data_IF_967108131677
#
_entry.id   IF_967108131677
#
_cell.length_a   1.000
_cell.length_b   1.000
_cell.length_c   1.000
_cell.angle_alpha   90.00
_cell.angle_beta   90.00
_cell.angle_gamma   90.00
#
_symmetry.space_group_name_H-M   'P 1'
#
loop_
_entity.id
_entity.type
_entity.pdbx_description
1 polymer ?
#
# COMPACT_ATOMS: atom_id res chain seq x y z
N UNK A 1 13.04 -11.75 17.96
CA UNK A 1 13.69 -10.62 17.81
C UNK A 1 13.32 -10.09 16.09
N UNK A 2 12.72 -8.81 16.02
CA UNK A 2 12.21 -8.71 14.90
C UNK A 2 13.73 -7.67 14.32
N UNK A 3 14.41 -8.51 13.09
CA UNK A 3 15.44 -7.57 12.34
C UNK A 3 14.66 -6.38 11.68
N UNK A 4 14.69 -5.29 12.27
CA UNK A 4 14.34 -4.06 11.81
C UNK A 4 15.23 -3.47 11.40
N UNK A 5 15.88 -4.16 10.00
CA UNK A 5 16.86 -3.28 9.07
C UNK A 5 15.76 -2.73 8.29
N UNK A 6 16.58 -1.02 7.99
CA UNK A 6 15.93 -0.14 7.37
C UNK A 6 15.79 -0.28 5.53
N UNK A 7 14.53 -0.46 5.12
CA UNK A 7 14.00 -0.55 3.86
C UNK A 7 15.14 -0.37 2.99
N UNK A 8 15.51 -1.47 1.78
CA UNK A 8 16.48 -0.95 0.99
C UNK A 8 15.47 0.14 0.10
N UNK A 9 16.47 0.74 -0.91
CA UNK A 9 15.77 1.29 -2.13
C UNK A 9 14.92 0.53 -2.89
N UNK A 10 15.22 -0.38 -3.28
CA UNK A 10 14.32 -1.42 -4.46
C UNK A 10 12.96 -1.67 -3.39
N UNK A 11 13.58 -1.74 -2.22
CA UNK A 11 11.90 -2.17 -1.09
C UNK A 11 10.85 -1.01 -0.96
N UNK A 12 11.82 -0.22 -0.99
CA UNK A 12 10.54 1.32 -0.82
C UNK A 12 9.44 1.45 -2.20
N UNK A 13 9.96 0.93 -3.37
CA UNK A 13 9.29 0.83 -4.43
C UNK A 13 8.22 -0.30 -4.34
N UNK A 14 6.70 0.09 -4.45
CA UNK A 14 6.18 -1.36 -4.53
C UNK A 14 5.53 -0.85 -5.87
N UNK A 15 5.67 -2.05 -7.08
CA UNK A 15 5.23 -2.24 -8.41
C UNK A 15 3.53 -2.75 -7.57
N UNK A 16 2.68 -2.00 -8.62
CA UNK A 16 1.00 -2.47 -8.44
C UNK A 16 1.07 -3.51 -9.73
N UNK A 17 0.16 -4.78 -9.13
CA UNK A 17 0.14 -5.89 -10.72
C UNK A 17 -0.91 -5.67 -10.42
N UNK A 18 -1.60 -4.48 -11.34
CA UNK A 18 -2.81 -4.24 -12.19
C UNK A 18 -3.00 -4.41 -13.45
N UNK A 19 -2.62 -5.75 -13.61
CA UNK A 19 -2.32 -6.47 -14.82
C UNK A 19 -3.89 -7.63 -14.97
N UNK A 20 -4.16 -8.53 -16.18
CA UNK A 20 -5.54 -9.18 -16.11
C UNK A 20 -5.23 -10.23 -15.30
N UNK A 21 -4.34 -11.10 -14.98
CA UNK A 21 -4.05 -12.27 -14.75
C UNK A 21 -3.18 -12.40 -13.90
N UNK A 22 -3.07 -13.39 -13.21
CA UNK A 22 -1.29 -13.76 -12.65
C UNK A 22 -0.16 -14.48 -13.74
N UNK A 23 -0.68 -14.75 -14.64
CA UNK A 23 0.23 -15.08 -15.65
C UNK A 23 1.01 -13.58 -16.50
N UNK A 24 0.36 -12.65 -16.54
CA UNK A 24 0.94 -11.19 -16.89
C UNK A 24 1.73 -10.68 -15.80
N UNK A 25 0.95 -11.24 -14.85
CA UNK A 25 1.87 -10.48 -13.53
C UNK A 25 2.93 -10.86 -13.57
N UNK A 26 3.19 -12.19 -13.60
CA UNK A 26 4.52 -13.08 -13.11
C UNK A 26 5.19 -12.93 -14.48
N UNK A 27 5.01 -12.50 -15.82
CA UNK A 27 5.86 -11.97 -16.70
C UNK A 27 6.48 -10.40 -16.20
N UNK A 28 5.62 -9.81 -15.62
CA UNK A 28 5.99 -8.51 -15.52
C UNK A 28 6.98 -8.71 -14.45
N UNK A 29 7.08 -9.14 -13.41
CA UNK A 29 7.51 -9.77 -12.55
C UNK A 29 9.22 -9.84 -12.64
N UNK A 30 8.98 -11.21 -13.70
CA UNK A 30 10.05 -11.09 -14.53
C UNK A 30 10.88 -10.37 -15.27
N UNK A 31 10.13 -9.63 -16.10
CA UNK A 31 10.58 -8.31 -16.84
C UNK A 31 11.42 -7.12 -15.79
N UNK A 32 11.02 -7.31 -14.87
CA UNK A 32 11.51 -6.34 -13.74
C UNK A 32 12.85 -6.64 -13.00
N UNK A 33 12.33 -8.08 -12.83
CA UNK A 33 13.49 -8.59 -12.58
C UNK A 33 14.57 -8.14 -11.10
N UNK A 34 15.29 -7.85 -10.87
CA UNK A 34 15.56 -7.42 -9.36
C UNK A 34 16.14 -5.84 -9.44
N UNK A 35 15.35 -5.18 -9.92
CA UNK A 35 14.87 -3.80 -9.87
C UNK A 35 14.06 -3.54 -8.95
N UNK A 36 13.06 -4.28 -8.74
CA UNK A 36 11.68 -4.40 -7.99
C UNK A 36 12.09 -5.94 -6.96
N UNK A 37 11.80 -5.59 -5.45
CA UNK A 37 11.56 -6.77 -4.64
C UNK A 37 10.11 -6.95 -4.19
N UNK A 38 9.12 -5.91 -4.36
CA UNK A 38 8.26 -5.64 -3.41
C UNK A 38 7.06 -5.13 -4.37
N UNK A 39 5.93 -6.00 -4.85
CA UNK A 39 4.76 -6.27 -5.63
C UNK A 39 3.48 -6.10 -4.96
N UNK A 40 2.47 -5.27 -5.20
CA UNK A 40 1.43 -5.10 -4.53
C UNK A 40 0.24 -5.85 -5.50
N UNK A 41 -0.90 -6.69 -4.55
CA UNK A 41 -1.48 -7.19 -5.79
C UNK A 41 -3.12 -6.68 -4.99
N UNK A 42 -3.94 -6.34 -5.91
CA UNK A 42 -5.19 -5.64 -5.60
C UNK A 42 -6.19 -6.70 -5.97
N UNK A 43 -7.42 -5.68 -5.84
CA UNK A 43 -8.64 -6.64 -5.51
C UNK A 43 -8.91 -7.35 -7.31
N UNK A 44 -8.22 -6.14 -8.41
CA UNK A 44 -8.66 -6.71 -9.77
C UNK A 44 -8.32 -7.78 -10.28
N UNK A 45 -7.02 -8.12 -9.22
CA UNK A 45 -5.65 -9.57 -9.50
C UNK A 45 -6.72 -10.54 -8.66
N UNK A 46 -7.58 -10.58 -7.85
CA UNK A 46 -7.41 -11.37 -7.19
C UNK A 46 -8.26 -12.68 -7.52
N UNK A 47 -9.80 -12.32 -8.53
CA UNK A 47 -10.36 -12.93 -9.39
C UNK A 47 -9.53 -13.64 -10.57
N UNK A 48 -8.14 -12.95 -11.15
CA UNK A 48 -7.51 -13.44 -12.29
C UNK A 48 -6.31 -14.16 -11.52
N UNK A 49 -6.57 -14.90 -10.30
CA UNK A 49 -5.79 -15.83 -9.91
C UNK A 49 -4.54 -14.79 -8.33
N UNK A 50 -4.94 -13.98 -8.19
CA UNK A 50 -3.56 -13.50 -7.45
C UNK A 50 -3.41 -13.67 -6.18
N UNK A 51 -4.18 -14.58 -5.70
CA UNK A 51 -3.38 -15.56 -4.23
C UNK A 51 -2.26 -16.31 -4.73
N UNK A 52 -2.59 -17.21 -5.78
CA UNK A 52 -1.38 -18.26 -6.41
C UNK A 52 -0.09 -17.36 -7.00
N UNK A 53 -0.32 -16.30 -7.30
CA UNK A 53 0.92 -15.51 -8.24
C UNK A 53 1.75 -14.69 -6.83
N UNK A 54 0.57 -14.43 -5.92
CA UNK A 54 1.54 -13.86 -4.56
C UNK A 54 2.58 -15.45 -3.89
N UNK A 55 1.86 -16.61 -3.47
CA UNK A 55 2.68 -17.61 -3.16
C UNK A 55 3.65 -17.90 -4.55
N UNK A 56 3.88 -17.90 -5.51
CA UNK A 56 4.60 -17.65 -6.69
C UNK A 56 5.76 -16.90 -6.75
N UNK A 57 5.32 -15.89 -6.24
CA UNK A 57 6.54 -14.74 -6.18
C UNK A 57 7.50 -14.75 -5.27
N UNK A 58 6.77 -15.09 -3.61
CA UNK A 58 7.25 -15.22 -2.64
C UNK A 58 7.86 -16.34 -2.49
N UNK A 59 7.47 -17.88 -2.57
CA UNK A 59 8.12 -18.85 -2.60
C UNK A 59 9.42 -19.21 -3.45
N UNK A 60 9.02 -18.89 -4.90
CA UNK A 60 10.30 -19.68 -6.11
C UNK A 60 10.73 -17.73 -6.17
N UNK A 61 10.37 -16.86 -6.12
CA UNK A 61 11.18 -15.37 -6.35
C UNK A 61 11.78 -14.94 -5.14
N UNK A 62 11.38 -15.10 -4.12
CA UNK A 62 11.82 -14.22 -2.95
C UNK A 62 11.84 -12.48 -2.70
N UNK A 63 9.92 -12.74 -3.20
CA UNK A 63 10.11 -11.08 -3.65
C UNK A 63 8.63 -11.03 -2.11
N UNK A 64 8.92 -9.21 -2.01
CA UNK A 64 7.68 -9.33 -0.79
C UNK A 64 6.84 -8.91 -1.27
N UNK A 65 5.13 -9.41 -0.84
CA UNK A 65 4.17 -9.01 -0.86
C UNK A 65 2.83 -8.49 -0.27
N UNK A 66 2.29 -7.46 -0.66
CA UNK A 66 1.36 -6.44 -0.44
C UNK A 66 0.12 -6.90 -0.92
N UNK A 67 -1.19 -7.57 -0.31
CA UNK A 67 -2.62 -7.64 -0.62
C UNK A 67 -3.27 -6.37 -0.43
N UNK A 68 -3.32 -5.73 -1.14
CA UNK A 68 -4.05 -4.41 -1.60
C UNK A 68 -6.03 -4.96 -0.99
N UNK A 69 -6.13 -5.32 -0.33
CA UNK A 69 -7.43 -5.54 -0.53
C UNK A 69 -8.70 -4.99 0.45
N UNK A 70 -8.43 -3.76 1.28
CA UNK A 70 -8.98 -2.95 1.89
C UNK A 70 -9.95 -3.91 2.41
N UNK A 71 -9.96 -5.00 4.05
CA UNK A 71 -11.04 -5.41 4.14
C UNK A 71 -11.88 -4.64 4.64
N UNK A 72 -13.22 -4.52 4.83
CA UNK A 72 -14.18 -3.92 5.48
C UNK A 72 -15.42 -4.47 6.17
N UNK A 73 -15.66 -5.19 7.22
CA UNK A 73 -16.58 -6.34 7.28
C UNK A 73 -17.01 -6.29 9.01
N UNK A 74 -17.80 -6.62 9.50
CA UNK A 74 -18.30 -7.29 10.79
C UNK A 74 -16.48 -8.04 11.19
N UNK A 75 -16.26 -7.63 12.94
CA UNK A 75 -14.87 -8.08 13.36
C UNK A 75 -14.70 -9.46 13.20
N UNK A 76 -15.41 -10.39 13.71
CA UNK A 76 -15.37 -11.91 13.26
C UNK A 76 -14.84 -12.07 12.08
N UNK A 77 -15.31 -11.47 11.01
CA UNK A 77 -15.40 -11.96 9.41
C UNK A 77 -14.08 -11.01 9.00
N UNK A 78 -13.38 -10.36 9.54
CA UNK A 78 -12.49 -9.62 9.14
C UNK A 78 -10.94 -10.35 10.06
N UNK A 79 -11.35 -10.85 11.09
CA UNK A 79 -10.33 -11.55 11.80
C UNK A 79 -10.21 -12.63 10.89
N UNK A 80 -11.49 -13.70 10.73
CA UNK A 80 -11.14 -15.36 9.96
C UNK A 80 -10.63 -14.55 8.65
N UNK A 81 -10.76 -13.69 8.08
CA UNK A 81 -10.48 -13.46 6.67
C UNK A 81 -8.70 -12.83 6.27
N UNK A 82 -8.19 -12.24 7.71
CA UNK A 82 -6.68 -12.17 7.54
C UNK A 82 -5.86 -13.30 8.29
N UNK A 83 -6.68 -14.09 9.25
CA UNK A 83 -6.11 -15.41 9.51
C UNK A 83 -5.76 -16.13 8.20
N UNK A 84 -6.72 -16.19 7.38
CA UNK A 84 -6.79 -16.92 5.95
C UNK A 84 -5.67 -16.61 5.34
N UNK A 85 -5.46 -15.25 5.14
CA UNK A 85 -4.33 -14.65 4.18
C UNK A 85 -2.94 -14.71 4.61
N UNK A 86 -2.62 -14.22 6.34
CA UNK A 86 -0.74 -14.75 7.06
C UNK A 86 -0.68 -15.83 6.81
N UNK A 87 -1.34 -17.02 6.07
CA UNK A 87 -1.01 -18.60 5.51
C UNK A 87 -0.16 -18.49 4.15
N UNK A 88 -0.37 -16.92 3.36
CA UNK A 88 0.58 -16.85 2.33
C UNK A 88 1.56 -16.39 2.74
N UNK A 89 2.11 -15.93 3.93
CA UNK A 89 3.50 -14.99 4.35
C UNK A 89 3.49 -13.87 3.66
N UNK A 90 2.25 -13.11 3.88
CA UNK A 90 2.21 -12.13 3.18
C UNK A 90 3.26 -10.81 3.95
N UNK A 91 3.57 -9.88 3.60
CA UNK A 91 4.35 -8.33 4.20
C UNK A 91 3.19 -7.29 4.67
N UNK A 92 2.54 -7.06 3.75
CA UNK A 92 1.75 -6.41 4.02
C UNK A 92 0.04 -6.14 3.71
N UNK A 93 -0.94 -5.88 4.31
CA UNK A 93 -2.21 -6.34 4.20
C UNK A 93 -3.33 -5.14 4.51
N UNK A 94 -3.77 -4.26 3.59
CA UNK A 94 -4.85 -3.57 3.63
C UNK A 94 -5.95 -4.04 4.11
N UNK A 95 -6.64 -3.29 5.21
CA UNK A 95 -8.01 -2.80 5.84
C UNK A 95 -8.31 -1.83 5.54
N UNK A 96 -9.72 -1.60 5.97
CA UNK A 96 -10.00 -0.13 6.43
C UNK A 96 -9.51 0.62 7.54
N UNK A 97 -9.41 1.74 7.91
CA UNK A 97 -8.81 2.74 9.12
C UNK A 97 -9.96 2.47 10.20
N UNK A 98 -11.12 2.33 10.17
CA UNK A 98 -11.71 2.00 11.35
C UNK A 98 -11.25 1.15 12.18
N UNK A 99 -11.34 1.87 13.76
CA UNK A 99 -10.78 1.05 14.47
C UNK A 99 -11.04 -0.52 15.05
N UNK A 100 -12.36 -0.64 15.10
CA UNK A 100 -12.90 -1.91 15.00
C UNK A 100 -12.31 -3.12 13.79
N UNK A 101 -11.95 -2.95 12.78
CA UNK A 101 -11.67 -3.63 11.69
C UNK A 101 -10.32 -3.30 12.01
N UNK A 102 -9.53 -2.74 12.28
CA UNK A 102 -8.45 -2.60 12.57
C UNK A 102 -7.80 -3.71 13.63
N UNK A 103 -8.46 -3.21 14.78
CA UNK A 103 -8.60 -4.18 15.82
C UNK A 103 -8.99 -5.68 15.57
N UNK A 104 -9.76 -6.29 14.55
CA UNK A 104 -10.08 -7.65 14.17
C UNK A 104 -8.89 -8.24 13.55
N UNK A 105 -8.07 -6.99 12.45
CA UNK A 105 -7.71 -7.61 11.17
C UNK A 105 -6.38 -7.85 12.26
N UNK A 106 -5.33 -7.21 13.25
CA UNK A 106 -4.60 -7.15 14.70
C UNK A 106 -4.67 -9.05 14.95
N UNK A 107 -5.54 -8.83 15.47
CA UNK A 107 -6.24 -10.55 16.06
C UNK A 107 -6.19 -11.23 14.79
N UNK A 108 -6.46 -11.32 14.20
CA UNK A 108 -6.23 -12.54 12.78
C UNK A 108 -4.68 -12.34 12.30
N UNK A 109 -3.81 -11.44 12.29
CA UNK A 109 -2.64 -11.08 11.82
C UNK A 109 -1.99 -11.79 13.23
N UNK A 110 -2.27 -12.05 14.51
CA UNK A 110 -1.03 -12.78 15.84
C UNK A 110 -0.58 -13.63 15.27
N UNK A 111 0.68 -13.85 15.57
CA UNK A 111 1.44 -15.03 15.58
C UNK A 111 2.45 -14.98 14.07
N UNK A 112 1.87 -14.01 13.20
CA UNK A 112 2.40 -13.71 11.72
C UNK A 112 3.37 -12.43 11.48
N UNK A 113 4.12 -12.22 10.74
CA UNK A 113 4.76 -10.88 10.59
C UNK A 113 4.00 -10.12 9.45
N UNK A 114 2.74 -10.47 8.83
CA UNK A 114 2.14 -9.39 7.86
C UNK A 114 1.88 -8.13 8.84
N UNK A 115 2.16 -6.88 8.13
CA UNK A 115 1.44 -5.89 8.54
C UNK A 115 0.51 -5.19 8.74
N UNK A 116 -0.55 -4.95 9.42
CA UNK A 116 -2.00 -3.96 8.91
C UNK A 116 -1.35 -2.96 8.72
N UNK A 117 -2.42 -2.15 7.70
CA UNK A 117 -2.38 -1.25 6.93
C UNK A 117 -3.52 -0.69 7.11
N UNK A 118 -3.89 0.65 7.75
CA UNK A 118 -5.04 0.60 8.02
C UNK A 118 -5.11 2.13 6.80
N UNK A 119 -6.56 1.68 5.61
CA UNK A 119 -6.73 3.00 4.63
C UNK A 119 -7.43 4.45 5.60
N UNK A 120 -6.67 5.53 5.27
CA UNK A 120 -6.92 6.18 5.75
C UNK A 120 -8.36 7.31 5.07
N UNK A 121 -7.86 7.94 3.35
CA UNK A 121 -9.36 8.27 2.53
C UNK A 121 -8.40 7.88 1.52
N UNK A 122 -9.49 7.02 0.28
CA UNK A 122 -9.02 7.30 -0.69
C UNK A 122 -8.59 8.28 -1.48
N UNK A 123 -7.32 8.00 -2.04
CA UNK A 123 -6.16 9.46 -2.89
C UNK A 123 -6.88 9.68 -4.15
N UNK A 124 -8.05 9.19 -4.57
CA UNK A 124 -9.18 9.63 -5.60
C UNK A 124 -10.00 10.17 -5.21
N UNK A 125 -10.52 10.14 -3.80
CA UNK A 125 -11.60 11.01 -3.64
C UNK A 125 -11.48 12.84 -3.19
N UNK A 126 -12.24 13.42 -3.45
CA UNK A 126 -12.25 14.25 -3.13
C UNK A 126 -13.50 14.91 -1.96
N UNK A 127 -13.49 16.04 -1.24
CA UNK A 127 -14.54 16.62 -0.16
C UNK A 127 -16.06 16.60 -1.11
N UNK A 128 -15.78 16.66 -2.26
CA UNK A 128 -17.77 16.39 -2.76
C UNK A 128 -18.53 15.18 -2.67
N UNK A 129 -16.99 14.27 -3.22
CA UNK A 129 -17.19 12.89 -3.14
C UNK A 129 -17.79 12.16 -1.64
N UNK A 130 -16.41 12.34 -0.42
CA UNK A 130 -17.32 12.26 0.67
C UNK A 130 -18.41 12.87 1.28
N UNK A 131 -19.03 13.96 0.85
CA UNK A 131 -19.97 14.49 1.41
C UNK A 131 -21.18 13.64 0.83
N UNK A 132 -20.82 13.26 -0.61
CA UNK A 132 -22.19 11.82 -1.01
C UNK A 132 -21.90 11.01 -0.09
N UNK A 133 -20.70 10.15 0.21
CA UNK A 133 -20.45 8.87 1.08
C UNK A 133 -20.81 9.67 2.36
N UNK A 134 -22.19 10.53 2.93
CA UNK A 134 -21.90 10.93 4.28
C UNK A 134 -21.08 10.67 5.42
N UNK A 135 -19.83 11.03 4.79
CA UNK A 135 -18.60 11.25 5.81
C UNK A 135 -18.77 12.41 6.33
N UNK A 136 -18.20 12.37 7.70
CA UNK A 136 -18.80 14.11 8.59
C UNK A 136 -17.77 15.10 8.03
N UNK A 137 -18.39 16.49 8.11
CA UNK A 137 -17.54 17.52 7.58
C UNK A 137 -16.10 17.82 8.15
N UNK A 138 -15.33 18.73 7.45
CA UNK A 138 -14.31 19.06 7.69
C UNK A 138 -13.29 19.11 6.11
N UNK A 139 -12.02 19.54 6.47
CA UNK A 139 -10.84 19.58 5.58
C UNK A 139 -10.89 17.78 5.49
N UNK A 140 -10.27 18.16 4.31
CA UNK A 140 -9.68 16.20 4.04
C UNK A 140 -8.49 16.04 4.63
N UNK A 141 -7.76 16.86 4.79
CA UNK A 141 -6.70 16.38 5.88
C UNK A 141 -6.45 16.07 7.03
N UNK A 142 -7.64 17.21 7.60
CA UNK A 142 -7.96 16.87 9.11
C UNK A 142 -8.61 15.55 9.35
N UNK A 143 -9.78 14.92 8.71
CA UNK A 143 -10.04 13.71 8.54
C UNK A 143 -8.86 12.69 7.75
N UNK A 144 -8.48 12.79 7.42
CA UNK A 144 -7.24 12.05 7.05
C UNK A 144 -6.33 11.59 8.70
N UNK A 145 -5.91 12.79 9.09
CA UNK A 145 -5.11 12.89 10.45
C UNK A 145 -5.89 12.35 11.39
N UNK A 146 -7.43 12.57 11.59
CA UNK A 146 -7.52 11.48 12.82
C UNK A 146 -8.06 10.15 12.70
N UNK A 147 -8.41 9.95 11.26
CA UNK A 147 -8.57 8.57 11.26
C UNK A 147 -6.90 7.67 10.92
N UNK A 148 -5.88 8.52 10.59
CA UNK A 148 -4.72 8.09 10.83
C UNK A 148 -3.97 7.56 12.25
N UNK A 149 -4.71 8.92 13.49
CA UNK A 149 -4.12 8.48 14.51
C UNK A 149 -5.35 7.57 15.20
N UNK A 150 -6.77 7.26 14.93
CA UNK A 150 -7.13 6.14 15.29
C UNK A 150 -6.80 4.88 15.15
N UNK A 151 -6.27 4.87 13.71
CA UNK A 151 -5.84 3.55 13.35
C UNK A 151 -4.63 3.02 13.83
N UNK A 152 -3.70 4.07 14.22
CA UNK A 152 -2.52 3.37 14.84
C UNK A 152 -2.97 3.59 16.23
N UNK A 153 -3.46 4.02 17.07
CA UNK A 153 -4.38 3.82 18.33
C UNK A 153 -4.66 2.20 18.69
N UNK A 154 -5.45 1.71 17.40
CA UNK A 154 -6.41 0.60 17.10
C UNK A 154 -5.04 -0.51 17.07
N UNK A 155 -3.59 0.04 17.13
CA UNK A 155 -2.81 -0.89 16.72
C UNK A 155 -2.20 -1.53 15.39
N UNK A 156 -2.69 -0.63 14.33
CA UNK A 156 -2.65 -0.45 13.02
C UNK A 156 -0.56 -0.40 12.99
N UNK A 157 0.08 -1.37 12.07
CA UNK A 157 1.61 -1.19 11.95
C UNK A 157 1.96 0.04 10.70
N UNK A 158 0.76 0.65 10.09
CA UNK A 158 0.79 1.14 9.20
C UNK A 158 -0.80 1.92 8.56
N UNK A 159 -0.22 3.45 7.73
CA UNK A 159 -1.50 3.46 7.16
C UNK A 159 -0.75 3.84 5.52
N UNK A 160 -2.57 3.80 4.68
CA UNK A 160 -2.10 4.47 3.12
C UNK A 160 -2.94 5.62 3.12
N UNK A 161 -2.43 6.52 2.78
CA UNK A 161 -2.51 8.48 2.54
C UNK A 161 -1.61 8.67 1.55
N UNK A 162 -2.08 9.39 1.09
CA UNK A 162 -1.27 10.74 0.06
C UNK A 162 -0.13 10.92 0.49
N UNK A 163 1.02 10.93 -0.51
CA UNK A 163 2.27 11.78 0.11
C UNK A 163 1.82 13.49 0.48
N UNK A 164 0.86 13.90 0.13
CA UNK A 164 0.66 15.05 0.76
C UNK A 164 0.41 15.58 2.23
N UNK A 165 -0.23 14.23 2.70
CA UNK A 165 -0.80 14.14 4.23
C UNK A 165 0.57 13.40 5.27
N UNK A 166 2.02 12.84 4.22
CA UNK A 166 2.81 12.36 5.15
C UNK A 166 3.35 12.79 5.97
N UNK A 167 3.52 14.57 5.95
CA UNK A 167 4.45 15.05 6.88
C UNK A 167 3.95 15.12 8.37
N UNK A 168 2.51 15.69 8.08
CA UNK A 168 1.27 15.72 9.21
C UNK A 168 1.12 14.63 9.60
N UNK A 169 0.95 13.47 8.63
CA UNK A 169 0.94 12.00 9.28
C UNK A 169 2.40 11.88 10.57
N UNK A 170 2.97 12.13 9.73
CA UNK A 170 4.47 12.17 10.93
C UNK A 170 4.34 12.67 12.27
N UNK A 171 4.04 13.90 12.19
CA UNK A 171 3.72 14.94 13.75
C UNK A 171 3.14 14.18 14.24
N UNK A 172 1.82 12.87 14.28
CA UNK A 172 1.21 12.70 14.98
C UNK A 172 2.11 11.88 16.05
N UNK A 173 2.41 12.27 17.09
CA UNK A 173 2.72 11.03 18.57
C UNK A 173 2.30 9.32 18.47
N UNK A 174 1.13 9.29 17.65
CA UNK A 174 1.24 7.44 17.47
C UNK A 174 1.62 7.45 16.54
N UNK A 175 2.52 8.06 14.79
CA UNK A 175 3.05 7.50 14.12
C UNK A 175 4.42 7.47 14.32
N UNK A 176 4.87 7.13 15.28
CA UNK A 176 6.15 7.00 15.97
C UNK A 176 6.73 5.41 15.55
N UNK A 177 7.36 5.05 14.95
CA UNK A 177 7.94 4.10 14.06
C UNK A 177 6.90 3.11 13.17
N UNK A 178 5.63 3.55 13.02
CA UNK A 178 4.62 3.58 11.43
C UNK A 178 4.93 3.67 10.96
N UNK A 179 4.40 2.90 9.57
CA UNK A 179 4.52 3.01 7.68
C UNK A 179 3.29 4.03 7.65
N UNK A 180 4.23 4.93 6.71
CA UNK A 180 3.15 5.44 5.55
C UNK A 180 3.56 5.16 4.46
N UNK A 181 2.64 4.25 3.77
CA UNK A 181 2.75 3.57 2.23
C UNK A 181 1.22 4.27 1.66
N UNK A 182 2.17 5.19 0.32
CA UNK A 182 1.40 5.99 -0.55
C UNK A 182 1.29 5.43 -2.17
N UNK A 183 -0.07 5.40 -2.40
CA UNK A 183 -0.39 5.38 -4.15
C UNK A 183 -0.14 6.53 -4.41
N UNK A 184 -0.82 6.70 -5.63
CA UNK A 184 -0.84 8.10 -6.18
C UNK A 184 0.59 9.13 -6.58
N UNK A 185 1.23 8.19 -6.78
CA UNK A 185 3.29 8.43 -6.88
C UNK A 185 3.50 8.79 -8.29
N UNK A 186 3.50 9.64 -9.28
CA UNK A 186 3.62 9.93 -10.84
C UNK A 186 5.64 10.17 -11.21
N UNK A 187 6.30 9.58 -11.98
CA UNK A 187 7.42 10.07 -12.18
C UNK A 187 6.89 11.42 -12.79
N UNK A 188 8.07 12.59 -12.97
CA UNK A 188 7.75 13.67 -13.20
C UNK A 188 7.75 13.78 -15.52
N UNK A 189 6.38 14.67 -15.73
CA UNK A 189 5.70 14.33 -16.57
C UNK A 189 4.77 13.18 -17.12
N UNK A 190 4.31 12.41 -16.00
CA UNK A 190 3.86 11.23 -16.09
C UNK A 190 2.35 11.65 -15.72
N UNK A 191 1.44 11.32 -16.66
CA UNK A 191 -0.16 10.88 -16.79
C UNK A 191 -0.82 11.19 -15.52
N UNK A 192 -1.55 11.78 -14.61
CA UNK A 192 -2.55 11.93 -13.79
C UNK A 192 -3.09 10.85 -13.20
N UNK A 193 -4.45 10.48 -14.54
CA UNK A 193 -5.02 9.38 -14.46
C UNK A 193 -5.92 9.67 -13.61
N UNK A 194 -6.50 8.99 -12.99
CA UNK A 194 -7.50 8.80 -11.65
C UNK A 194 -7.01 9.59 -10.53
N UNK A 195 -5.95 9.58 -10.04
CA UNK A 195 -5.30 10.54 -8.93
C UNK A 195 -5.73 12.13 -8.70
N UNK A 196 -5.81 12.24 -7.63
CA UNK A 196 -6.53 13.72 -7.68
C UNK A 196 -5.38 14.26 -6.72
N UNK A 197 -4.64 13.61 -5.85
CA UNK A 197 -3.60 13.69 -4.81
C UNK A 197 -2.48 13.40 -5.12
N UNK A 198 -1.59 14.19 -5.71
CA UNK A 198 -0.70 13.40 -6.70
C UNK A 198 1.17 13.88 -6.18
N UNK A 199 1.96 13.39 -6.17
CA UNK A 199 3.62 13.96 -6.20
C UNK A 199 4.38 13.07 -6.96
N UNK A 200 5.80 13.55 -7.07
CA UNK A 200 6.54 12.99 -7.73
C UNK A 200 7.22 11.69 -6.47
N UNK A 201 8.31 10.93 -6.94
CA UNK A 201 9.04 9.93 -5.78
C UNK A 201 9.79 10.60 -5.09
N UNK A 202 10.52 11.70 -5.75
CA UNK A 202 11.32 12.40 -5.07
C UNK A 202 10.75 13.15 -3.81
N UNK A 203 9.27 13.82 -4.12
CA UNK A 203 8.29 14.82 -3.25
C UNK A 203 7.94 13.68 -2.12
N UNK A 204 7.99 12.59 -2.51
CA UNK A 204 6.99 11.51 -1.57
C UNK A 204 8.16 11.41 -0.54
N UNK A 205 9.68 10.60 -0.49
CA UNK A 205 10.28 10.47 -0.19
C UNK A 205 10.73 11.98 1.08
N UNK A 206 10.51 12.96 0.41
CA UNK A 206 11.23 14.29 0.96
C UNK A 206 10.00 14.38 2.15
N UNK A 207 8.86 14.17 1.56
CA UNK A 207 7.65 13.96 2.87
C UNK A 207 7.84 13.04 3.74
N UNK A 208 8.66 11.99 3.96
CA UNK A 208 8.52 11.12 4.64
C UNK A 208 8.07 9.60 4.75
N UNK A 209 7.37 9.55 3.07
CA UNK A 209 7.20 8.20 3.28
C UNK A 209 8.49 7.34 3.25
N UNK A 210 7.19 5.83 3.50
CA UNK A 210 8.23 4.91 3.77
C UNK A 210 8.71 4.15 2.14
N UNK A 211 7.41 3.88 1.89
CA UNK A 211 7.01 2.96 0.44
C UNK A 211 5.92 3.68 -0.34
N UNK A 212 6.48 3.86 -1.64
CA UNK A 212 5.74 4.14 -2.52
C UNK A 212 4.77 3.18 -3.39
N UNK A 213 3.82 3.30 -4.04
CA UNK A 213 3.09 2.48 -4.44
C UNK A 213 2.77 2.73 -6.09
N UNK A 214 3.79 2.11 -7.19
CA UNK A 214 3.28 2.80 -8.36
C UNK A 214 2.84 1.94 -9.72
N UNK A 215 1.87 2.13 -9.93
CA UNK A 215 0.96 1.31 -11.05
C UNK A 215 1.33 1.32 -12.79
N UNK A 216 0.52 1.87 -13.34
CA UNK A 216 0.47 2.26 -14.96
C UNK A 216 2.33 2.86 -15.46
N UNK A 217 2.18 3.77 -14.41
CA UNK A 217 3.75 4.28 -14.76
C UNK A 217 4.72 3.74 -15.53
N UNK A 218 4.65 2.21 -14.79
CA UNK A 218 5.68 1.24 -14.63
C UNK A 218 5.42 -0.06 -16.00
N UNK A 219 3.73 -0.53 -15.42
CA UNK A 219 3.44 -1.85 -15.97
C UNK A 219 2.94 -1.18 -17.82
N UNK A 220 2.74 -0.19 -17.96
CA UNK A 220 2.15 0.56 -19.10
C UNK A 220 3.21 1.22 -19.65
N UNK A 221 4.70 1.40 -19.52
CA UNK A 221 5.66 1.32 -20.00
C UNK A 221 5.68 0.67 -21.33
N UNK A 222 6.76 1.34 -22.27
CA UNK A 222 7.33 0.05 -23.21
C UNK A 222 8.52 -0.24 -23.05
N UNK A 223 9.51 0.12 -21.71
CA UNK A 223 10.45 -0.77 -21.09
C UNK A 223 10.01 -0.62 -19.67
N UNK A 224 9.28 -1.59 -18.42
CA UNK A 224 9.11 -1.36 -17.40
C UNK A 224 10.31 -1.22 -16.59
N UNK A 225 11.12 -2.03 -17.14
CA UNK A 225 11.84 -2.28 -16.11
C UNK A 225 13.22 -0.92 -16.15
N UNK A 226 13.03 -0.23 -17.14
CA UNK A 226 13.80 1.22 -17.31
C UNK A 226 12.77 1.96 -16.41
N UNK A 227 11.73 1.91 -16.83
CA UNK A 227 10.62 3.10 -16.16
C UNK A 227 11.11 2.64 -14.33
N UNK A 228 11.05 1.97 -13.80
CA UNK A 228 11.07 1.13 -12.12
C UNK A 228 12.54 1.70 -12.13
N UNK A 229 13.50 1.77 -12.80
CA UNK A 229 14.53 2.13 -11.93
C UNK A 229 14.85 3.55 -12.12
N UNK A 230 14.48 4.60 -13.41
CA UNK A 230 14.39 6.10 -13.24
C UNK A 230 13.20 6.50 -11.46
N UNK A 231 12.30 5.31 -11.26
CA UNK A 231 11.99 5.44 -9.97
C UNK A 231 12.99 6.26 -9.18
N UNK A 232 13.41 4.61 -9.03
CA UNK A 232 14.48 4.34 -7.94
C UNK A 232 15.25 5.19 -7.77
N UNK A 233 15.84 5.86 -9.05
CA UNK A 233 16.76 6.76 -9.56
C UNK A 233 16.23 8.25 -8.81
N UNK A 234 14.59 8.57 -9.03
CA UNK A 234 14.29 9.74 -8.29
C UNK A 234 14.23 9.74 -6.94
N UNK A 235 14.10 8.22 -6.12
CA UNK A 235 13.85 8.21 -4.92
C UNK A 235 15.26 8.33 -4.18
N UNK A 236 16.74 8.78 -5.09
CA UNK A 236 18.06 8.13 -4.43
C UNK A 236 18.28 9.94 -4.01
#
# INVERSE_FOLDING_TARGET
MTNNHPATLTEKLIVALDVPNALDGLKLAETLGDAVSFYKIGLGMLTGGGLALAAELKDEHGKKIFLDMKLFDIGATVEAAVRGLTQFDIDFLTVHGDPHVVNAAKQGAAGSNTKILGVTILTSLDRQDLDKCLIKDGDIQDLVLERAGLAFEAGADGVIASPQEAPMIRALPQAKDRLIVTPGVRPAGAALGDQKRVATPAQAVANGVDHIVVGRPVWQAADPRAAAMAILDEMA
#
